data_IF_346858939943
#
_entry.id   IF_346858939943
#
_cell.length_a   1.000
_cell.length_b   1.000
_cell.length_c   1.000
_cell.angle_alpha   90.00
_cell.angle_beta   90.00
_cell.angle_gamma   90.00
#
_symmetry.space_group_name_H-M   'P 1'
#
loop_
_entity.id
_entity.type
_entity.pdbx_description
1 polymer ?
#
# COMPACT_ATOMS: atom_id res chain seq x y z
N UNK A 1 -19.42 -11.72 -23.22
CA UNK A 1 -19.03 -12.89 -22.44
C UNK A 1 -18.95 -11.96 -21.32
N UNK A 2 -16.92 -11.12 -21.49
CA UNK A 2 -16.43 -10.52 -20.44
C UNK A 2 -17.28 -9.15 -20.12
N UNK A 3 -18.08 -7.87 -20.68
CA UNK A 3 -18.80 -7.35 -19.98
C UNK A 3 -20.26 -7.45 -19.40
N UNK A 4 -20.62 -8.93 -19.91
CA UNK A 4 -21.72 -9.44 -18.70
C UNK A 4 -21.15 -10.16 -17.40
N UNK A 5 -19.76 -10.54 -17.61
CA UNK A 5 -19.02 -10.76 -16.01
C UNK A 5 -19.00 -9.90 -15.42
N UNK A 6 -18.04 -8.49 -16.15
CA UNK A 6 -17.81 -7.09 -15.48
C UNK A 6 -19.27 -6.40 -15.00
N UNK A 7 -20.32 -6.65 -15.39
CA UNK A 7 -21.80 -5.91 -14.96
C UNK A 7 -22.28 -7.08 -13.97
N UNK A 8 -21.85 -8.34 -13.75
CA UNK A 8 -22.17 -9.00 -12.63
C UNK A 8 -21.63 -8.36 -11.75
N UNK A 9 -19.85 -8.58 -11.93
CA UNK A 9 -19.26 -8.15 -11.00
C UNK A 9 -19.40 -7.13 -10.11
N UNK A 10 -19.33 -6.25 -10.89
CA UNK A 10 -20.18 -4.30 -10.36
C UNK A 10 -21.23 -4.75 -9.90
N UNK A 11 -22.37 -5.24 -9.81
CA UNK A 11 -23.34 -5.59 -9.19
C UNK A 11 -23.71 -5.97 -7.62
N UNK A 12 -21.86 -6.88 -7.11
CA UNK A 12 -21.86 -8.03 -5.99
C UNK A 12 -20.77 -7.13 -5.86
N UNK A 13 -19.96 -6.21 -6.38
CA UNK A 13 -18.43 -5.85 -5.14
C UNK A 13 -18.86 -4.10 -5.65
N UNK A 14 -19.23 -3.64 -6.27
CA UNK A 14 -19.73 -2.38 -6.61
C UNK A 14 -19.12 -1.30 -5.09
N UNK A 15 -18.10 -0.31 -4.93
CA UNK A 15 -17.85 0.49 -3.97
C UNK A 15 -16.89 -0.66 -2.62
N UNK A 16 -16.32 -1.80 -2.89
CA UNK A 16 -15.57 -3.06 -2.11
C UNK A 16 -14.30 -2.64 -2.99
N UNK A 17 -13.23 -2.58 -1.84
CA UNK A 17 -11.80 -3.09 -2.49
C UNK A 17 -11.13 -3.98 -3.12
N UNK A 18 -12.18 -5.41 -3.11
CA UNK A 18 -12.05 -6.81 -3.61
C UNK A 18 -12.58 -6.63 -5.10
N UNK A 19 -13.42 -5.58 -5.49
CA UNK A 19 -13.80 -5.54 -7.20
C UNK A 19 -12.84 -5.08 -7.89
N UNK A 20 -11.92 -3.81 -7.41
CA UNK A 20 -10.86 -3.36 -8.05
C UNK A 20 -9.79 -4.90 -8.55
N UNK A 21 -9.47 -5.19 -7.42
CA UNK A 21 -8.60 -6.67 -7.08
C UNK A 21 -9.04 -7.80 -8.24
N UNK A 22 -10.34 -7.96 -8.50
CA UNK A 22 -10.48 -8.82 -9.35
C UNK A 22 -10.61 -8.61 -10.88
N UNK A 23 -10.73 -7.28 -10.75
CA UNK A 23 -10.03 -6.64 -12.81
C UNK A 23 -8.97 -6.53 -12.68
N UNK A 24 -8.04 -6.06 -11.74
CA UNK A 24 -6.77 -6.28 -11.52
C UNK A 24 -6.08 -7.51 -12.28
N UNK A 25 -6.69 -8.67 -11.67
CA UNK A 25 -6.55 -10.10 -11.99
C UNK A 25 -6.78 -10.37 -12.91
N UNK A 26 -8.03 -9.84 -13.64
CA UNK A 26 -8.50 -10.34 -14.93
C UNK A 26 -7.67 -9.40 -15.76
N UNK A 27 -7.26 -7.87 -16.43
CA UNK A 27 -6.40 -7.93 -16.75
C UNK A 27 -4.75 -8.65 -16.58
N UNK A 28 -4.29 -9.10 -15.47
CA UNK A 28 -2.54 -9.63 -15.21
C UNK A 28 -3.02 -10.85 -16.47
N UNK A 29 -4.10 -11.59 -15.80
CA UNK A 29 -4.48 -13.05 -17.14
C UNK A 29 -4.79 -12.68 -18.35
N UNK A 30 -5.09 -11.56 -18.56
CA UNK A 30 -5.20 -11.07 -20.30
C UNK A 30 -3.70 -10.85 -20.81
N UNK A 31 -2.94 -10.10 -19.72
CA UNK A 31 -1.79 -10.05 -20.62
C UNK A 31 -0.37 -11.26 -20.54
N UNK A 32 -0.77 -12.50 -19.42
CA UNK A 32 -0.48 -13.83 -19.43
C UNK A 32 -0.35 -14.43 -20.82
N UNK A 33 -2.15 -14.48 -21.05
CA UNK A 33 -2.63 -15.27 -22.09
C UNK A 33 -1.82 -14.53 -23.64
N UNK A 34 -1.09 -13.01 -23.85
CA UNK A 34 -0.80 -12.52 -24.40
C UNK A 34 0.46 -12.65 -24.86
N UNK A 35 1.02 -13.08 -23.59
CA UNK A 35 2.86 -13.56 -23.63
C UNK A 35 2.87 -14.86 -24.01
N UNK A 36 1.74 -16.07 -23.70
CA UNK A 36 2.60 -16.83 -23.88
C UNK A 36 1.92 -17.63 -25.23
N UNK A 37 1.34 -16.36 -25.85
CA UNK A 37 0.30 -17.08 -26.93
C UNK A 37 -0.41 -17.88 -27.15
N UNK A 38 -0.94 -18.26 -26.07
CA UNK A 38 -1.87 -19.48 -25.97
C UNK A 38 -2.65 -19.70 -25.92
N UNK A 39 -3.71 -18.55 -27.17
CA UNK A 39 -5.08 -18.25 -27.57
C UNK A 39 -4.80 -17.27 -28.43
N UNK A 40 -5.00 -17.60 -29.77
CA UNK A 40 -5.93 -16.84 -30.52
C UNK A 40 -7.25 -15.91 -30.46
N UNK A 41 -7.90 -16.45 -29.73
CA UNK A 41 -9.63 -16.40 -29.54
C UNK A 41 -9.88 -15.04 -28.70
N UNK A 42 -8.56 -14.36 -27.96
CA UNK A 42 -8.68 -13.20 -27.39
C UNK A 42 -7.99 -12.16 -28.21
N UNK A 43 -8.61 -11.11 -28.93
CA UNK A 43 -8.14 -9.89 -29.75
C UNK A 43 -7.17 -9.13 -28.64
N UNK A 44 -6.25 -8.96 -29.21
CA UNK A 44 -5.08 -7.95 -29.47
C UNK A 44 -5.93 -6.59 -28.57
N UNK A 45 -6.56 -6.32 -29.12
CA UNK A 45 -7.87 -5.16 -28.75
C UNK A 45 -8.57 -5.06 -27.09
N UNK A 46 -8.64 -6.20 -26.57
CA UNK A 46 -9.35 -5.94 -25.47
C UNK A 46 -8.18 -5.84 -24.19
N UNK A 47 -8.16 -4.36 -24.34
CA UNK A 47 -7.30 -3.87 -23.13
C UNK A 47 -8.57 -3.20 -22.07
N UNK A 48 -7.30 -3.34 -20.90
CA UNK A 48 -8.10 -2.75 -19.55
C UNK A 48 -7.46 -0.80 -19.92
N UNK A 49 -8.45 -0.27 -19.60
CA UNK A 49 -8.29 1.01 -19.61
C UNK A 49 -8.47 1.71 -17.81
N UNK A 50 -7.27 2.81 -17.79
CA UNK A 50 -7.64 3.24 -16.61
C UNK A 50 -8.76 3.59 -15.59
N UNK A 51 -9.24 4.38 -16.39
CA UNK A 51 -10.79 4.19 -16.27
C UNK A 51 -11.83 3.30 -16.25
N UNK A 52 -11.87 1.76 -16.58
CA UNK A 52 -12.39 0.64 -16.21
C UNK A 52 -12.18 0.74 -14.93
N UNK A 53 -11.36 0.89 -14.49
CA UNK A 53 -10.74 0.78 -12.45
C UNK A 53 -11.89 1.41 -11.72
N UNK A 54 -12.84 0.87 -10.77
CA UNK A 54 -13.28 1.63 -9.72
C UNK A 54 -12.29 2.98 -9.09
N UNK A 55 -13.46 3.91 -9.11
CA UNK A 55 -12.38 5.25 -8.24
C UNK A 55 -11.89 4.54 -6.55
N UNK A 56 -10.82 5.05 -6.21
CA UNK A 56 -10.15 4.63 -4.87
C UNK A 56 -11.29 5.93 -3.92
N UNK A 57 -11.72 5.74 -3.06
CA UNK A 57 -11.89 6.42 -1.89
C UNK A 57 -10.64 6.47 -1.22
N UNK A 58 -10.17 7.90 -0.92
CA UNK A 58 -8.96 8.38 -0.31
C UNK A 58 -8.85 7.27 1.11
N UNK A 59 -7.72 6.96 0.48
CA UNK A 59 -7.55 5.84 1.80
C UNK A 59 -6.76 6.68 2.71
N UNK A 60 -7.25 6.99 3.98
CA UNK A 60 -6.62 7.69 4.85
C UNK A 60 -5.68 6.96 5.07
N UNK A 61 -4.57 7.84 5.37
CA UNK A 61 -2.79 7.90 5.69
C UNK A 61 -2.92 6.41 6.62
N UNK A 62 -2.52 5.40 5.95
CA UNK A 62 -1.47 3.86 6.97
C UNK A 62 -0.43 4.72 7.23
N UNK A 63 0.13 5.70 7.93
CA UNK A 63 1.73 5.81 8.11
C UNK A 63 0.25 6.51 9.79
N UNK A 64 1.53 5.50 10.60
CA UNK A 64 1.98 5.48 11.79
C UNK A 64 2.80 7.19 12.51
N UNK A 65 2.05 7.89 13.09
CA UNK A 65 3.30 9.31 13.79
C UNK A 65 4.82 8.62 14.21
N UNK A 66 5.57 9.51 13.71
CA UNK A 66 6.85 9.49 14.21
C UNK A 66 7.12 8.91 15.71
N UNK A 67 6.15 9.82 16.32
CA UNK A 67 6.73 9.48 18.05
C UNK A 67 6.08 7.96 18.45
N UNK A 68 5.23 7.31 17.53
CA UNK A 68 4.25 6.26 17.61
C UNK A 68 5.29 5.07 17.09
N UNK A 69 5.77 5.16 15.87
CA UNK A 69 6.83 4.51 15.35
C UNK A 69 8.64 4.70 16.33
N UNK A 70 8.88 5.50 16.62
CA UNK A 70 9.74 5.34 17.58
C UNK A 70 9.96 4.81 19.14
N UNK A 71 8.43 4.90 19.48
CA UNK A 71 7.76 3.56 20.65
C UNK A 71 7.99 2.27 19.93
N UNK A 72 7.25 2.26 18.93
CA UNK A 72 7.73 0.70 18.37
C UNK A 72 8.46 -0.05 18.50
N UNK A 73 9.65 0.83 18.11
CA UNK A 73 10.87 0.13 17.41
C UNK A 73 12.13 0.52 18.70
N UNK A 74 11.86 0.35 19.83
CA UNK A 74 12.54 0.26 21.20
C UNK A 74 11.93 -1.06 21.12
N UNK A 75 13.51 -1.76 21.49
CA UNK A 75 13.92 -2.87 21.40
C UNK A 75 12.98 -4.03 22.06
N UNK A 76 12.46 -2.92 23.60
CA UNK A 76 11.42 -3.64 24.53
C UNK A 76 10.36 -4.09 24.15
N UNK A 77 9.81 -3.37 22.87
CA UNK A 77 8.61 -3.30 22.50
C UNK A 77 8.74 -3.94 21.23
N UNK A 78 9.54 -4.45 20.83
CA UNK A 78 10.35 -5.31 19.72
C UNK A 78 10.11 -6.91 20.43
N UNK A 79 10.24 -6.98 21.88
CA UNK A 79 10.46 -8.19 22.41
C UNK A 79 9.00 -8.76 22.67
N UNK A 80 7.90 -7.71 23.18
CA UNK A 80 6.48 -8.14 23.11
C UNK A 80 6.00 -8.70 21.87
N UNK A 81 6.44 -8.93 20.74
CA UNK A 81 5.73 -9.60 19.53
C UNK A 81 6.44 -10.98 19.91
N UNK A 82 5.37 -11.59 20.20
CA UNK A 82 4.81 -13.50 20.11
C UNK A 82 5.37 -14.09 18.85
N UNK A 83 5.11 -13.28 17.76
CA UNK A 83 5.94 -13.75 16.03
C UNK A 83 6.79 -13.48 16.01
N UNK A 84 7.61 -13.81 15.52
CA UNK A 84 8.84 -13.27 14.94
C UNK A 84 8.85 -12.32 13.09
N UNK A 85 7.91 -12.92 12.77
CA UNK A 85 7.16 -11.97 11.56
C UNK A 85 6.52 -10.60 11.67
N UNK A 86 6.27 -10.30 13.03
CA UNK A 86 5.79 -9.15 13.13
C UNK A 86 6.74 -8.13 13.69
N UNK A 87 7.93 -8.69 14.24
CA UNK A 87 8.67 -7.83 14.49
C UNK A 87 9.75 -7.52 13.33
N UNK A 88 9.59 -8.17 12.48
CA UNK A 88 10.61 -8.73 10.99
C UNK A 88 9.39 -7.29 10.01
N UNK A 89 8.29 -7.64 10.17
CA UNK A 89 7.72 -6.05 9.55
C UNK A 89 7.49 -4.98 9.99
N UNK A 90 7.85 -4.75 11.13
CA UNK A 90 8.22 -3.34 11.93
C UNK A 90 9.42 -2.67 11.81
N UNK A 91 10.69 -3.82 11.72
CA UNK A 91 12.35 -3.41 11.32
C UNK A 91 12.09 -3.14 9.88
N UNK A 92 11.79 -3.62 8.43
CA UNK A 92 11.70 -3.45 7.62
C UNK A 92 10.57 -2.31 7.37
N UNK A 93 9.30 -1.55 7.49
CA UNK A 93 8.84 -0.55 7.37
C UNK A 93 9.62 0.81 8.10
N UNK A 94 10.26 0.90 9.20
CA UNK A 94 11.30 1.77 9.35
C UNK A 94 12.07 2.20 8.63
N UNK A 95 12.79 1.35 7.77
CA UNK A 95 14.32 0.80 6.77
C UNK A 95 13.85 1.53 5.26
N UNK A 96 12.32 1.58 5.34
CA UNK A 96 11.74 2.11 3.84
C UNK A 96 11.77 3.64 3.92
N UNK A 97 11.81 4.37 5.28
CA UNK A 97 11.22 5.46 5.86
C UNK A 97 12.18 6.47 4.75
N UNK A 98 11.66 7.35 4.34
CA UNK A 98 12.75 8.58 3.71
C UNK A 98 13.07 9.45 4.94
N UNK A 99 14.86 9.58 4.57
CA UNK A 99 16.00 9.89 5.25
C UNK A 99 15.07 11.79 6.02
N UNK A 100 14.45 12.40 6.05
CA UNK A 100 14.20 13.77 5.95
C UNK A 100 13.65 14.11 7.37
N UNK A 101 13.65 12.69 8.24
CA UNK A 101 13.00 12.96 9.66
C UNK A 101 14.15 12.57 10.61
N UNK A 102 15.60 12.70 10.37
CA UNK A 102 16.60 11.89 11.32
C UNK A 102 16.88 12.71 11.79
N UNK A 103 16.72 14.55 11.60
CA UNK A 103 17.96 15.45 12.62
C UNK A 103 16.73 16.42 13.14
N UNK A 104 16.00 16.42 13.73
CA UNK A 104 15.21 17.38 14.70
C UNK A 104 15.12 17.25 16.10
N UNK A 105 16.01 17.15 16.81
CA UNK A 105 16.52 17.04 18.11
C UNK A 105 17.75 17.22 18.61
N UNK A 106 18.59 18.81 18.50
CA UNK A 106 19.69 19.45 18.89
C UNK A 106 19.97 20.95 18.47
N UNK A 107 18.38 21.01 18.65
CA UNK A 107 19.31 22.41 18.25
C UNK A 107 18.04 23.33 19.10
N UNK A 108 17.65 23.05 20.41
CA UNK A 108 17.05 23.76 21.56
C UNK A 108 17.91 23.86 22.87
N UNK A 109 18.69 24.01 23.03
CA UNK A 109 19.97 23.99 24.07
C UNK A 109 21.29 24.76 23.93
N UNK A 110 20.98 26.19 24.14
CA UNK A 110 22.22 27.26 24.79
C UNK A 110 21.64 28.41 24.05
N UNK A 111 20.86 29.49 24.60
CA UNK A 111 20.98 30.72 25.09
C UNK A 111 19.80 30.53 26.18
N UNK A 112 20.27 31.18 27.49
CA UNK A 112 20.29 32.06 28.15
C UNK A 112 21.09 32.16 29.15
N UNK A 113 21.08 33.52 29.37
CA UNK A 113 21.44 34.00 30.60
C UNK A 113 21.03 35.71 30.56
N UNK A 114 20.63 36.41 31.50
CA UNK A 114 20.48 36.30 32.76
C UNK A 114 19.77 37.45 33.63
N UNK A 115 18.90 37.81 34.47
CA UNK A 115 18.22 38.93 34.83
C UNK A 115 19.20 40.43 34.83
N UNK A 116 18.69 41.14 35.10
CA UNK A 116 18.57 42.24 36.37
C UNK A 116 17.35 42.99 36.21
#
# INVERSE_FOLDING_TARGET
>A
MLERYLAHLHADYAGRAVHRNFIGQLNLFFLAIRQHRRNDALPASTVFFPEDFPRYDERLPRALSEPVMTQLEQPVNLDRWKTPAYRLVTLISDALRPADHRHGAAAARLHRPRRR
#
